data_IF_534344345728
#
_entry.id   IF_534344345728
#
_cell.length_a   1.000
_cell.length_b   1.000
_cell.length_c   1.000
_cell.angle_alpha   90.00
_cell.angle_beta   90.00
_cell.angle_gamma   90.00
#
_symmetry.space_group_name_H-M   'P 1'
#
loop_
_entity.id
_entity.type
_entity.pdbx_description
1 polymer ?
#
# COMPACT_ATOMS: atom_id res chain seq x y z
N UNK A 1 -5.99 -4.95 14.42
CA UNK A 1 -7.16 -6.42 14.68
C UNK A 1 -6.24 -7.41 16.12
N UNK A 2 -5.06 -7.74 15.87
CA UNK A 2 -4.91 -8.40 17.31
C UNK A 2 -4.85 -7.87 18.36
N UNK A 3 -4.04 -6.90 18.56
CA UNK A 3 -4.31 -5.71 19.87
C UNK A 3 -5.49 -5.53 20.31
N UNK A 4 -6.63 -5.50 19.77
CA UNK A 4 -7.99 -5.45 20.08
C UNK A 4 -8.38 -6.58 20.89
N UNK A 5 -7.38 -7.91 20.64
CA UNK A 5 -7.96 -8.78 21.42
C UNK A 5 -6.82 -9.08 22.43
N UNK A 6 -6.31 -8.33 23.12
CA UNK A 6 -5.26 -8.24 24.25
C UNK A 6 -6.33 -8.64 25.34
N UNK A 7 -5.60 -9.23 26.35
CA UNK A 7 -6.23 -9.55 27.63
C UNK A 7 -5.98 -8.19 28.51
N UNK A 8 -5.11 -7.20 28.06
CA UNK A 8 -4.72 -6.22 28.95
C UNK A 8 -6.24 -4.91 28.12
N UNK A 9 -7.24 -4.71 28.96
CA UNK A 9 -8.42 -3.97 28.28
C UNK A 9 -8.30 -2.47 27.98
N UNK A 10 -7.57 -2.01 28.86
CA UNK A 10 -7.27 -0.40 28.22
C UNK A 10 -6.33 -0.42 26.92
N UNK A 11 -5.95 -1.22 26.52
CA UNK A 11 -5.09 -1.50 25.22
C UNK A 11 -6.24 -1.70 24.25
N UNK A 12 -6.91 -2.97 24.59
CA UNK A 12 -7.86 -3.91 23.94
C UNK A 12 -8.99 -2.48 23.92
N UNK A 13 -9.53 -1.88 24.28
CA UNK A 13 -10.66 -0.81 24.20
C UNK A 13 -9.84 0.44 22.97
N UNK A 14 -8.63 0.64 23.39
CA UNK A 14 -8.35 1.69 22.48
C UNK A 14 -8.24 1.25 21.11
N UNK A 15 -8.00 0.52 20.96
CA UNK A 15 -7.61 -0.25 19.52
C UNK A 15 -8.79 -0.64 18.91
N UNK A 16 -9.55 -1.05 19.67
CA UNK A 16 -10.92 -1.60 19.30
C UNK A 16 -11.58 0.13 18.44
N UNK A 17 -11.83 1.52 19.09
CA UNK A 17 -11.49 2.64 19.02
C UNK A 17 -10.85 3.29 18.02
N UNK A 18 -9.70 2.62 17.60
CA UNK A 18 -8.81 3.04 16.47
C UNK A 18 -9.55 1.99 15.25
N UNK A 19 -9.68 0.81 15.10
CA UNK A 19 -10.47 0.28 14.16
C UNK A 19 -11.42 1.08 13.72
N UNK A 20 -12.37 1.76 14.38
CA UNK A 20 -13.95 2.56 13.57
C UNK A 20 -13.33 3.55 12.99
N UNK A 21 -11.93 4.29 13.74
CA UNK A 21 -11.39 5.53 13.09
C UNK A 21 -10.74 5.03 11.96
N UNK A 22 -10.14 3.89 11.58
CA UNK A 22 -9.39 3.77 10.04
C UNK A 22 -10.14 3.51 9.31
N UNK A 23 -11.34 2.39 9.43
CA UNK A 23 -12.22 2.48 8.56
C UNK A 23 -12.98 3.50 7.72
N UNK A 24 -13.17 4.64 8.85
CA UNK A 24 -13.46 5.73 8.25
C UNK A 24 -12.32 6.74 7.38
N UNK A 25 -10.94 6.66 8.04
CA UNK A 25 -9.99 6.94 7.00
C UNK A 25 -9.41 6.82 6.02
N UNK A 26 -9.63 5.18 5.76
CA UNK A 26 -9.62 4.46 4.34
C UNK A 26 -10.77 5.25 3.63
N UNK A 27 -11.75 5.38 3.97
CA UNK A 27 -13.32 5.38 2.98
C UNK A 27 -13.26 6.92 3.09
N UNK A 28 -12.36 8.04 3.55
CA UNK A 28 -12.18 9.50 3.25
C UNK A 28 -10.78 9.49 2.44
N UNK A 29 -10.08 8.79 2.83
CA UNK A 29 -8.91 8.43 1.61
C UNK A 29 -8.87 7.97 0.00
N UNK A 30 -9.73 7.36 0.15
CA UNK A 30 -10.07 6.12 -1.44
C UNK A 30 -10.88 7.65 -1.87
N UNK A 31 -12.13 7.68 -1.26
CA UNK A 31 -13.12 8.74 -1.99
C UNK A 31 -12.45 10.43 -1.97
N UNK A 32 -10.98 10.99 -1.14
CA UNK A 32 -10.37 12.11 -1.47
C UNK A 32 -9.52 11.88 -3.02
N UNK A 33 -8.75 10.65 -3.08
CA UNK A 33 -8.07 10.08 -4.94
C UNK A 33 -9.48 10.56 -5.67
N UNK A 34 -10.68 9.62 -5.22
CA UNK A 34 -11.56 9.89 -6.55
C UNK A 34 -11.94 10.69 -7.03
N UNK A 35 -12.17 11.70 -5.78
CA UNK A 35 -12.48 13.24 -6.11
C UNK A 35 -11.69 13.94 -6.80
N UNK A 36 -10.10 14.13 -6.72
CA UNK A 36 -9.08 14.27 -6.86
C UNK A 36 -9.17 14.14 -8.92
N UNK A 37 -8.89 12.78 -8.85
CA UNK A 37 -9.08 12.02 -10.58
C UNK A 37 -10.41 12.81 -11.06
N UNK A 38 -11.30 12.77 -10.56
CA UNK A 38 -12.63 13.15 -11.43
C UNK A 38 -12.60 14.69 -11.89
N UNK A 39 -11.84 15.31 -10.68
CA UNK A 39 -11.53 16.94 -10.95
C UNK A 39 -10.78 17.19 -12.35
N UNK A 40 -9.62 16.63 -12.16
CA UNK A 40 -8.86 16.35 -12.99
C UNK A 40 -9.81 16.20 -14.29
N UNK A 41 -10.56 15.04 -14.75
CA UNK A 41 -10.90 14.46 -15.83
C UNK A 41 -11.84 16.07 -16.34
N UNK A 42 -12.48 16.30 -15.58
CA UNK A 42 -13.72 17.07 -15.64
C UNK A 42 -13.15 18.76 -16.22
N UNK A 43 -11.79 19.13 -16.07
CA UNK A 43 -11.07 19.94 -15.98
C UNK A 43 -10.44 19.72 -17.29
N UNK A 44 -10.02 18.84 -17.98
CA UNK A 44 -9.50 18.24 -19.09
C UNK A 44 -10.44 18.46 -20.34
N UNK A 45 -11.19 17.27 -19.90
CA UNK A 45 -12.99 17.62 -20.71
C UNK A 45 -13.10 19.15 -21.51
N UNK A 46 -13.23 19.87 -20.18
CA UNK A 46 -13.85 21.27 -20.36
C UNK A 46 -12.55 21.93 -21.56
N UNK A 47 -11.38 21.81 -21.18
CA UNK A 47 -10.51 22.06 -21.66
C UNK A 47 -9.53 21.67 -23.02
N UNK A 48 -10.86 20.73 -23.44
CA UNK A 48 -10.50 19.96 -24.78
C UNK A 48 -9.02 19.65 -24.78
N UNK A 49 -8.74 19.03 -23.58
CA UNK A 49 -7.27 18.43 -23.07
C UNK A 49 -7.43 16.90 -23.52
N UNK A 50 -7.25 16.01 -24.49
CA UNK A 50 -7.42 14.70 -24.61
C UNK A 50 -6.17 14.20 -24.17
N UNK A 51 -5.43 14.54 -23.79
CA UNK A 51 -3.43 13.55 -23.86
C UNK A 51 -3.04 13.67 -22.43
N UNK A 52 -3.45 12.99 -21.49
CA UNK A 52 -2.90 12.84 -19.84
C UNK A 52 -2.07 13.18 -19.95
N UNK A 53 -1.10 13.07 -20.49
CA UNK A 53 0.57 13.08 -20.37
C UNK A 53 1.29 14.74 -21.03
N UNK A 54 0.19 15.51 -21.39
CA UNK A 54 0.68 17.19 -21.04
C UNK A 54 0.53 17.88 -19.45
N UNK A 55 0.83 17.27 -19.19
CA UNK A 55 1.04 17.75 -17.85
C UNK A 55 1.21 19.17 -17.29
N UNK A 56 1.77 19.76 -18.34
CA UNK A 56 2.32 21.58 -18.23
C UNK A 56 0.33 22.09 -18.85
N UNK A 57 0.23 21.71 -19.61
CA UNK A 57 -1.52 22.51 -19.62
C UNK A 57 -2.35 21.55 -18.82
N UNK A 58 -2.52 20.52 -18.03
CA UNK A 58 -3.62 20.00 -17.56
C UNK A 58 -3.14 21.15 -15.98
N UNK A 59 -2.05 20.81 -15.51
CA UNK A 59 -1.30 21.97 -14.00
C UNK A 59 -1.97 23.28 -14.34
N UNK A 60 -1.70 24.28 -15.65
CA UNK A 60 -2.01 25.10 -15.49
C UNK A 60 -3.80 25.25 -15.23
N UNK A 61 -4.35 24.46 -15.52
CA UNK A 61 -6.03 24.13 -15.01
C UNK A 61 -6.29 24.12 -13.18
N UNK A 62 -5.32 24.79 -12.68
CA UNK A 62 -4.92 24.21 -11.44
C UNK A 62 -5.62 22.52 -10.59
N UNK A 63 -5.28 21.83 -11.46
CA UNK A 63 -5.17 20.44 -11.13
C UNK A 63 -4.14 19.41 -11.23
N UNK A 64 -4.63 18.63 -11.09
CA UNK A 64 -2.63 17.32 -10.29
C UNK A 64 -3.05 16.55 -11.43
N UNK A 65 -2.34 16.51 -12.80
CA UNK A 65 -1.90 15.29 -13.94
C UNK A 65 -2.24 13.97 -13.39
N UNK A 66 -2.58 13.25 -13.86
CA UNK A 66 -2.94 11.61 -13.74
C UNK A 66 -1.43 10.47 -13.65
N UNK A 67 -0.43 11.05 -14.46
CA UNK A 67 0.56 10.34 -14.01
C UNK A 67 0.97 10.88 -12.71
N UNK A 68 1.04 12.06 -12.33
CA UNK A 68 1.63 12.63 -10.61
C UNK A 68 0.50 11.54 -9.84
N UNK A 69 -0.84 11.59 -9.88
CA UNK A 69 -1.45 10.84 -8.96
C UNK A 69 -0.47 9.33 -9.03
N UNK A 70 -0.51 8.86 -10.54
CA UNK A 70 0.09 7.23 -9.99
C UNK A 70 1.26 7.46 -9.52
N UNK A 71 2.17 8.06 -9.70
CA UNK A 71 3.53 8.63 -9.16
C UNK A 71 3.18 8.56 -7.65
N UNK A 72 2.30 9.17 -6.73
CA UNK A 72 2.38 9.16 -6.20
C UNK A 72 1.78 8.33 -5.30
N UNK A 73 0.56 7.43 -5.73
CA UNK A 73 -0.13 6.31 -5.45
C UNK A 73 1.70 4.88 -5.25
N UNK A 74 2.46 5.05 -6.47
CA UNK A 74 3.54 3.91 -6.42
C UNK A 74 4.02 4.39 -4.82
N UNK A 75 4.33 4.94 -4.67
CA UNK A 75 5.76 5.59 -3.83
C UNK A 75 4.91 5.53 -2.25
N UNK A 76 3.49 5.81 -1.85
CA UNK A 76 3.09 5.42 -0.90
C UNK A 76 2.60 3.73 -0.74
N UNK A 77 2.46 2.99 -1.72
CA UNK A 77 2.21 1.61 -1.94
C UNK A 77 3.26 1.13 -1.67
N UNK A 78 4.40 1.49 -1.91
CA UNK A 78 6.24 0.65 -1.66
C UNK A 78 6.21 1.25 0.13
N UNK A 79 6.03 2.62 0.27
CA UNK A 79 6.64 2.81 1.80
C UNK A 79 5.36 1.75 3.10
N UNK A 80 4.13 1.83 2.39
CA UNK A 80 3.37 0.76 3.18
C UNK A 80 4.02 -0.81 3.05
N UNK A 81 4.40 -1.20 2.23
CA UNK A 81 4.72 -2.40 1.87
C UNK A 81 5.83 -2.65 2.87
N UNK A 82 6.96 -1.74 2.66
CA UNK A 82 8.18 -2.00 3.65
C UNK A 82 7.43 -1.79 5.64
N UNK A 83 6.06 -1.24 5.72
CA UNK A 83 6.10 -0.99 6.99
C UNK A 83 5.54 -2.52 7.30
N UNK A 84 5.21 -3.43 6.69
CA UNK A 84 4.46 -5.10 6.93
C UNK A 84 6.05 -5.63 7.04
N UNK A 85 7.05 -5.52 7.26
CA UNK A 85 8.50 -6.22 6.85
C UNK A 85 8.60 -7.29 6.26
N UNK A 86 9.61 -7.30 5.02
CA UNK A 86 10.30 -7.39 4.40
C UNK A 86 11.80 -7.42 5.01
N UNK A 87 12.22 -8.68 5.29
CA UNK A 87 13.83 -8.92 5.37
C UNK A 87 14.29 -8.22 4.85
N UNK A 88 14.25 -7.72 3.20
CA UNK A 88 14.22 -7.39 1.76
C UNK A 88 13.66 -5.81 1.58
N UNK A 89 14.12 -4.98 2.83
CA UNK A 89 13.38 -3.96 1.75
C UNK A 89 14.60 -2.56 1.19
N UNK A 90 14.25 -2.22 -0.14
CA UNK A 90 15.03 -1.25 -0.90
C UNK A 90 14.76 0.16 -0.34
N UNK A 91 14.02 0.74 0.77
CA UNK A 91 13.64 1.61 1.30
C UNK A 91 14.11 1.63 2.38
N UNK A 92 14.68 0.55 3.49
CA UNK A 92 15.02 -0.14 4.74
C UNK A 92 16.18 1.53 5.04
N UNK A 93 16.64 2.01 4.52
CA UNK A 93 17.29 3.03 4.95
C UNK A 93 16.12 4.28 4.95
N UNK A 94 15.75 4.59 4.15
CA UNK A 94 14.43 6.21 4.16
C UNK A 94 13.58 5.59 5.01
N UNK A 95 13.23 4.21 5.22
CA UNK A 95 12.36 4.22 6.41
C UNK A 95 12.47 4.10 7.96
N UNK A 96 13.73 3.66 7.96
CA UNK A 96 14.56 3.92 9.13
C UNK A 96 15.07 5.74 9.42
N UNK A 97 15.40 6.31 8.80
CA UNK A 97 15.61 7.18 9.11
C UNK A 97 14.29 8.67 9.03
N UNK A 98 13.47 8.20 8.50
CA UNK A 98 12.00 8.61 8.77
C UNK A 98 11.24 8.25 10.12
N UNK A 99 12.13 7.68 11.23
CA UNK A 99 11.24 6.69 12.21
C UNK A 99 10.33 5.83 12.09
N UNK A 100 10.18 5.12 10.79
CA UNK A 100 8.70 4.60 10.12
C UNK A 100 8.83 3.06 10.92
N UNK A 101 10.51 2.80 10.50
CA UNK A 101 11.01 1.60 11.15
C UNK A 101 12.40 1.37 12.42
N UNK A 102 12.32 0.53 13.18
CA UNK A 102 13.36 0.57 14.05
C UNK A 102 14.67 0.01 13.16
N UNK A 103 15.58 0.53 14.72
CA UNK A 103 17.00 0.61 14.08
C UNK A 103 17.42 -0.70 12.90
N UNK A 104 17.89 -0.42 11.37
CA UNK A 104 17.91 -1.43 11.04
C UNK A 104 19.50 -2.49 11.23
N UNK A 105 20.63 -1.72 11.68
CA UNK A 105 21.28 -2.20 12.22
C UNK A 105 21.73 -2.93 14.06
N UNK A 106 20.49 -3.13 14.50
CA UNK A 106 20.58 -3.25 16.06
C UNK A 106 20.04 -4.74 15.89
N UNK A 107 21.26 -5.67 15.50
CA UNK A 107 21.16 -7.24 16.02
C UNK A 107 20.98 -7.71 17.38
N UNK A 108 21.06 -6.43 17.75
CA UNK A 108 21.67 -6.88 19.65
C UNK A 108 20.02 -6.55 20.46
N UNK A 109 18.90 -6.19 19.91
CA UNK A 109 17.72 -6.02 19.98
C UNK A 109 17.39 -7.37 20.24
N UNK A 110 17.33 -8.67 21.77
CA UNK A 110 16.80 -9.40 21.67
C UNK A 110 15.03 -9.05 21.92
N UNK A 111 14.83 -9.53 20.98
CA UNK A 111 13.60 -9.33 20.75
C UNK A 111 12.74 -10.61 21.43
N UNK A 112 12.34 -10.60 22.43
CA UNK A 112 11.57 -11.71 23.06
C UNK A 112 10.26 -12.17 22.81
N UNK A 113 9.89 -11.95 21.32
CA UNK A 113 8.86 -12.03 20.99
C UNK A 113 8.76 -13.54 20.82
N UNK A 114 7.88 -14.19 21.73
CA UNK A 114 7.59 -16.08 21.43
C UNK A 114 7.55 -16.63 19.51
N UNK A 115 6.58 -15.67 18.87
CA UNK A 115 6.48 -16.00 17.19
C UNK A 115 7.53 -16.05 16.55
N UNK A 116 8.94 -15.14 17.45
CA UNK A 116 10.36 -15.30 16.25
C UNK A 116 10.64 -16.48 16.00
N UNK A 117 10.43 -17.36 16.50
CA UNK A 117 11.15 -18.87 16.59
C UNK A 117 10.14 -19.83 16.19
N UNK A 118 8.67 -19.38 16.22
CA UNK A 118 7.76 -19.75 15.60
C UNK A 118 7.49 -20.38 13.99
N UNK A 119 7.09 -21.73 13.69
CA UNK A 119 7.16 -21.79 12.16
C UNK A 119 5.50 -22.00 12.19
N UNK A 120 5.21 -21.57 10.69
CA UNK A 120 3.66 -22.60 10.64
C UNK A 120 4.20 -23.21 8.86
N UNK A 121 3.27 -23.97 9.00
CA UNK A 121 3.30 -24.79 7.54
C UNK A 121 2.54 -23.76 6.42
N UNK A 122 3.38 -23.90 5.48
CA UNK A 122 2.62 -23.26 4.36
C UNK A 122 3.04 -24.39 2.99
N UNK A 123 2.16 -24.33 2.29
CA UNK A 123 2.13 -24.71 0.87
C UNK A 123 3.08 -24.15 -0.30
N UNK A 124 3.85 -24.72 -0.54
CA UNK A 124 4.83 -24.13 -1.70
C UNK A 124 4.24 -24.82 -3.36
N UNK A 125 4.06 -24.38 -3.94
CA UNK A 125 3.96 -25.00 -5.56
C UNK A 125 5.20 -24.94 -6.23
N UNK A 126 5.91 -26.02 -6.60
CA UNK A 126 7.06 -26.10 -7.14
C UNK A 126 7.32 -27.36 -8.01
N UNK A 127 7.79 -26.93 -9.12
CA UNK A 127 7.64 -28.01 -10.35
C UNK A 127 6.62 -28.67 -10.11
N UNK A 128 5.17 -28.29 -10.23
CA UNK A 128 4.19 -29.12 -10.62
C UNK A 128 3.64 -30.19 -8.75
N UNK A 129 4.44 -29.52 -8.10
CA UNK A 129 3.80 -30.19 -6.57
C UNK A 129 3.76 -29.60 -5.74
N UNK A 130 3.34 -30.06 -4.81
CA UNK A 130 2.70 -29.57 -3.67
C UNK A 130 3.48 -29.98 -2.44
N UNK A 131 4.47 -28.66 -2.13
CA UNK A 131 5.53 -29.47 -1.06
C UNK A 131 5.24 -28.21 0.02
N UNK A 132 4.76 -29.55 1.40
CA UNK A 132 5.00 -28.97 3.19
C UNK A 132 6.53 -27.80 3.03
N UNK A 133 6.29 -26.60 3.55
CA UNK A 133 7.70 -26.04 3.82
C UNK A 133 7.12 -25.04 5.12
N UNK A 134 8.19 -25.17 6.15
CA UNK A 134 7.77 -24.35 7.17
C UNK A 134 8.11 -23.10 6.87
N UNK A 135 7.27 -22.26 7.64
CA UNK A 135 8.06 -20.20 6.85
C UNK A 135 8.00 -19.70 8.48
N UNK A 136 9.04 -19.21 9.12
CA UNK A 136 8.50 -18.17 9.99
C UNK A 136 7.33 -17.98 10.31
N UNK A 137 6.58 -17.93 11.76
CA UNK A 137 5.20 -17.16 11.80
C UNK A 137 5.44 -15.79 11.72
N UNK A 138 5.98 -14.99 12.16
CA UNK A 138 6.10 -13.16 11.76
C UNK A 138 6.30 -13.33 9.93
N UNK A 139 7.34 -14.04 9.51
CA UNK A 139 7.58 -14.13 7.76
C UNK A 139 5.98 -14.41 7.03
N UNK A 140 5.24 -15.04 7.73
CA UNK A 140 3.72 -15.91 7.32
C UNK A 140 2.86 -14.78 7.28
N UNK A 141 3.03 -13.76 8.56
CA UNK A 141 1.98 -12.59 9.25
C UNK A 141 2.44 -11.63 8.01
N UNK A 142 3.33 -11.24 8.04
CA UNK A 142 4.06 -10.11 7.14
C UNK A 142 3.38 -10.33 5.59
N UNK A 143 3.99 -11.26 5.12
CA UNK A 143 3.29 -11.76 3.91
C UNK A 143 1.69 -12.05 4.02
N UNK A 144 0.71 -12.35 4.64
CA UNK A 144 -0.19 -12.09 4.55
C UNK A 144 -0.80 -10.84 4.83
N UNK A 145 -0.57 -9.92 5.20
CA UNK A 145 -0.99 -8.47 5.50
C UNK A 145 -0.45 -7.59 4.30
N UNK A 146 0.70 -8.07 3.79
CA UNK A 146 1.12 -7.94 2.15
C UNK A 146 0.21 -7.97 1.43
N UNK A 147 -0.11 -9.62 1.35
CA UNK A 147 -1.32 -9.11 0.37
C UNK A 147 -2.93 -9.31 0.51
N UNK A 148 -2.87 -8.79 1.83
CA UNK A 148 -4.02 -8.31 2.12
C UNK A 148 -4.56 -6.71 1.53
N UNK A 149 -3.26 -6.00 2.11
CA UNK A 149 -3.19 -4.59 1.68
C UNK A 149 -3.02 -4.58 -0.22
N UNK A 150 -2.86 -5.41 -0.82
CA UNK A 150 -2.29 -5.14 -2.24
C UNK A 150 -4.10 -5.48 -3.03
N UNK A 151 -4.98 -6.40 -2.22
CA UNK A 151 -5.92 -6.68 -2.33
C UNK A 151 -6.60 -5.97 -2.40
N UNK A 152 -6.44 -4.69 -1.70
CA UNK A 152 -7.52 -3.73 -1.10
C UNK A 152 -7.32 -2.28 -2.00
N UNK A 153 -5.52 -2.03 -2.09
CA UNK A 153 -5.34 -1.45 -2.98
C UNK A 153 -5.58 -1.43 -4.60
N UNK A 154 -6.14 -2.75 -5.11
CA UNK A 154 -6.14 -3.18 -6.24
C UNK A 154 -7.85 -2.84 -6.70
N UNK A 155 -8.44 -3.21 -5.51
CA UNK A 155 -9.78 -2.98 -5.40
C UNK A 155 -10.07 -0.99 -5.45
N UNK A 156 -9.48 -0.20 -5.10
CA UNK A 156 -9.60 1.21 -4.96
C UNK A 156 -9.11 1.49 -6.24
N UNK A 157 -7.81 1.08 -6.77
CA UNK A 157 -7.62 1.49 -8.19
C UNK A 157 -8.15 0.85 -9.23
N UNK A 158 -9.29 0.09 -9.18
CA UNK A 158 -10.33 -0.35 -9.97
C UNK A 158 -11.34 0.73 -9.66
N UNK A 159 -12.16 0.76 -8.49
CA UNK A 159 -12.74 2.21 -8.73
C UNK A 159 -12.26 3.81 -9.26
N UNK A 160 -11.26 3.77 -9.07
CA UNK A 160 -10.64 4.92 -9.63
C UNK A 160 -10.59 5.14 -11.16
N UNK A 161 -10.12 3.72 -11.80
CA UNK A 161 -10.10 3.71 -13.33
C UNK A 161 -11.56 4.11 -13.84
N UNK A 162 -12.84 3.26 -13.05
CA UNK A 162 -13.97 3.32 -13.36
C UNK A 162 -14.30 5.45 -13.92
N UNK A 163 -13.82 5.98 -12.63
CA UNK A 163 -14.11 7.47 -12.74
C UNK A 163 -12.88 7.57 -13.81
N UNK A 164 -12.32 7.62 -14.40
CA UNK A 164 -11.64 7.86 -15.36
C UNK A 164 -11.92 7.02 -16.86
N UNK A 165 -12.38 6.32 -16.92
CA UNK A 165 -13.42 5.82 -18.30
C UNK A 165 -15.00 6.57 -18.53
N UNK A 166 -15.08 6.69 -17.35
CA UNK A 166 -16.81 7.28 -17.47
C UNK A 166 -16.27 9.14 -18.03
N UNK A 167 -14.92 9.51 -17.76
CA UNK A 167 -14.45 10.90 -18.68
C UNK A 167 -14.45 10.68 -19.76
N UNK A 168 -14.19 9.49 -20.40
CA UNK A 168 -13.63 9.12 -21.81
C UNK A 168 -12.25 9.79 -22.08
N UNK A 169 -11.40 9.57 -20.65
CA UNK A 169 -10.03 9.90 -20.74
C UNK A 169 -8.81 8.40 -21.13
N UNK A 170 -8.45 8.41 -22.21
CA UNK A 170 -7.32 7.51 -21.92
C UNK A 170 -6.21 7.76 -21.15
N UNK A 171 -6.78 6.84 -19.91
CA UNK A 171 -5.78 6.68 -18.95
C UNK A 171 -5.98 5.64 -18.16
N UNK A 172 -5.14 4.91 -17.56
CA UNK A 172 -5.61 3.50 -17.02
C UNK A 172 -4.47 3.71 -15.47
N UNK A 173 -5.08 3.70 -14.34
CA UNK A 173 -4.37 3.86 -13.06
C UNK A 173 -3.81 2.59 -13.10
N UNK A 174 -2.83 1.97 -12.66
CA UNK A 174 -1.89 0.64 -12.17
C UNK A 174 -1.72 0.39 -10.86
N UNK A 175 -1.79 -0.96 -10.32
CA UNK A 175 -1.62 -1.32 -9.30
C UNK A 175 0.26 -1.62 -9.70
N UNK A 176 0.48 -0.86 -8.90
CA UNK A 176 2.15 -1.18 -8.39
C UNK A 176 2.66 -2.42 -7.97
N UNK A 177 3.95 -2.68 -8.23
CA UNK A 177 4.49 -4.06 -7.93
C UNK A 177 5.36 -4.18 -6.91
N UNK A 178 6.06 -5.04 -6.46
CA UNK A 178 6.49 -5.24 -5.42
C UNK A 178 7.90 -4.71 -5.85
N UNK A 179 9.08 -5.05 -6.69
CA UNK A 179 9.79 -4.51 -7.81
C UNK A 179 9.66 -3.22 -8.50
N UNK A 180 9.02 -2.44 -8.44
CA UNK A 180 8.60 -1.25 -8.91
C UNK A 180 9.80 -0.29 -8.27
N UNK A 181 10.18 -0.23 -7.43
CA UNK A 181 11.24 0.94 -6.51
C UNK A 181 12.72 0.27 -6.28
N UNK A 182 12.73 -1.08 -7.18
CA UNK A 182 14.31 -1.82 -6.97
C UNK A 182 14.85 -1.24 -8.09
N UNK A 183 14.09 -0.83 -9.37
CA UNK A 183 14.19 -0.94 -11.00
C UNK A 183 15.09 0.86 -11.03
N UNK A 184 14.68 1.54 -9.54
CA UNK A 184 14.94 3.08 -10.43
C UNK A 184 16.04 3.39 -9.04
N UNK A 185 16.80 2.39 -8.66
CA UNK A 185 18.16 2.74 -7.67
C UNK A 185 19.02 3.05 -8.69
#
# INVERSE_FOLDING_TARGET
>A
EALAQSGFDPLSRTCRFMLTEEAHHMFVGENGVRRVIKKTCEMMNKAGISDPYDILKIRELGVIDLPTIQKKINLHYSLSLDLFGSEISTNAANTYTAGVKGRFWETKIKDDHILKNDTYPILEFTDGQIINKKAPALLSLNMRLRDDYTKDTAVSIKRWNRTIEEAKINFEMKLPFEGFNRKIG
#
